data_IF_778754192682
#
_entry.id   IF_778754192682
#
_cell.length_a   1.000
_cell.length_b   1.000
_cell.length_c   1.000
_cell.angle_alpha   90.00
_cell.angle_beta   90.00
_cell.angle_gamma   90.00
#
_symmetry.space_group_name_H-M   'P 1'
#
loop_
_entity.id
_entity.type
_entity.pdbx_description
1 polymer ?
#
# COMPACT_ATOMS: atom_id res chain seq x y z
N UNK A 1 -5.58 1.10 7.92
CA UNK A 1 -6.20 -0.36 8.07
C UNK A 1 -7.53 -0.43 7.26
N UNK A 2 -7.72 -0.70 5.94
CA UNK A 2 -8.50 -0.56 4.76
C UNK A 2 -9.86 -1.26 5.59
N UNK A 3 -10.71 -0.92 5.59
CA UNK A 3 -12.15 -1.20 6.39
C UNK A 3 -13.50 -1.24 4.62
N UNK A 4 -13.62 -2.10 4.30
CA UNK A 4 -15.28 -1.94 3.22
C UNK A 4 -16.13 -2.72 4.02
N UNK A 5 -17.32 -1.94 3.43
CA UNK A 5 -19.00 -2.27 4.09
C UNK A 5 -19.17 -2.87 2.64
N UNK A 6 -19.93 -3.86 2.87
CA UNK A 6 -20.68 -4.82 1.76
C UNK A 6 -21.88 -4.00 1.69
N UNK A 7 -22.40 -3.49 0.61
CA UNK A 7 -23.81 -2.97 0.39
C UNK A 7 -24.74 -4.24 -0.05
N UNK A 8 -26.08 -4.27 0.37
CA UNK A 8 -26.89 -5.55 0.45
C UNK A 8 -27.07 -5.94 -1.23
N UNK A 9 -26.80 -5.14 -1.88
CA UNK A 9 -26.92 -5.63 -3.65
C UNK A 9 -25.63 -5.95 -4.55
N UNK A 10 -23.99 -6.44 -3.29
CA UNK A 10 -22.91 -6.26 -3.62
C UNK A 10 -22.34 -7.45 -3.79
N UNK A 11 -21.92 -8.02 -5.06
CA UNK A 11 -21.42 -9.34 -5.25
C UNK A 11 -19.75 -9.68 -4.03
N UNK A 12 -19.57 -10.45 -3.75
CA UNK A 12 -18.25 -10.92 -3.03
C UNK A 12 -17.28 -10.33 -3.52
N UNK A 13 -17.19 -10.56 -4.86
CA UNK A 13 -16.35 -11.15 -5.75
C UNK A 13 -15.91 -9.40 -6.19
N UNK A 14 -16.76 -8.28 -6.40
CA UNK A 14 -16.58 -6.70 -6.51
C UNK A 14 -16.17 -5.89 -5.21
N UNK A 15 -16.41 -6.66 -4.02
CA UNK A 15 -16.33 -6.26 -2.82
C UNK A 15 -14.22 -6.43 -2.70
N UNK A 16 -14.17 -7.75 -3.03
CA UNK A 16 -13.03 -8.28 -2.80
C UNK A 16 -12.19 -7.14 -3.38
N UNK A 17 -12.23 -7.01 -4.74
CA UNK A 17 -11.32 -6.33 -5.75
C UNK A 17 -11.74 -4.44 -5.25
N UNK A 18 -12.53 -3.92 -4.73
CA UNK A 18 -12.30 -2.75 -4.04
C UNK A 18 -11.41 -2.98 -3.42
N UNK A 19 -11.06 -3.92 -2.26
CA UNK A 19 -10.51 -3.76 -0.90
C UNK A 19 -9.10 -4.29 -1.55
N UNK A 20 -8.85 -4.57 -2.45
CA UNK A 20 -7.85 -5.01 -2.81
C UNK A 20 -6.74 -3.84 -3.39
N UNK A 21 -8.08 -2.94 -4.24
CA UNK A 21 -7.83 -1.45 -4.96
C UNK A 21 -7.46 -0.39 -3.55
N UNK A 22 -7.78 -0.95 -2.42
CA UNK A 22 -7.57 -0.01 -1.37
C UNK A 22 -6.65 -0.06 -0.37
N UNK A 23 -6.31 -1.37 -0.53
CA UNK A 23 -4.79 -1.98 0.11
C UNK A 23 -3.53 -1.66 -1.08
N UNK A 24 -3.65 -1.44 -2.12
CA UNK A 24 -3.33 -1.20 -2.97
C UNK A 24 -2.52 0.37 -3.01
N UNK A 25 -3.72 1.47 -2.61
CA UNK A 25 -3.96 2.67 -2.78
C UNK A 25 -2.80 3.18 -1.06
N UNK A 26 -3.31 2.35 -0.13
CA UNK A 26 -2.14 2.53 0.63
C UNK A 26 -1.15 2.82 0.46
N UNK A 27 -1.42 1.34 -0.21
CA UNK A 27 0.84 1.07 -0.27
C UNK A 27 1.08 0.08 1.02
N UNK A 28 0.21 -0.51 1.86
CA UNK A 28 0.75 -1.14 2.61
C UNK A 28 2.10 -2.15 2.33
N UNK A 29 1.61 -2.81 1.44
CA UNK A 29 2.74 -4.22 0.89
C UNK A 29 3.57 -3.03 0.63
N UNK A 30 4.03 -1.87 0.28
CA UNK A 30 5.63 -1.61 -0.08
C UNK A 30 6.44 -1.00 1.80
N UNK A 31 4.79 -0.41 2.10
CA UNK A 31 5.99 -0.05 3.78
C UNK A 31 6.36 -1.47 4.33
N UNK A 32 5.38 -2.37 4.00
CA UNK A 32 5.79 -3.60 4.96
C UNK A 32 7.14 -4.27 4.00
N UNK A 33 7.56 -4.46 2.97
CA UNK A 33 8.40 -4.58 2.36
C UNK A 33 9.62 -3.50 2.30
N UNK A 34 9.71 -2.38 3.05
CA UNK A 34 10.48 -1.53 3.17
C UNK A 34 10.89 -1.49 5.17
N UNK A 35 9.85 -1.71 5.91
CA UNK A 35 10.10 -2.07 7.50
C UNK A 35 10.82 -3.99 7.27
N UNK A 36 10.75 -4.67 6.64
CA UNK A 36 11.63 -6.00 6.42
C UNK A 36 12.57 -6.10 7.10
N UNK A 37 13.57 -5.11 7.27
CA UNK A 37 14.83 -5.27 7.59
C UNK A 37 15.22 -3.42 7.83
N UNK A 38 16.35 -3.21 8.69
CA UNK A 38 16.34 -1.81 9.03
C UNK A 38 17.40 -1.27 8.26
N UNK A 39 16.79 -0.07 7.17
CA UNK A 39 17.37 0.51 6.40
C UNK A 39 18.88 1.76 7.30
N UNK A 40 19.55 2.39 7.27
CA UNK A 40 20.53 3.07 7.28
C UNK A 40 19.95 4.64 7.23
N UNK A 41 20.00 5.80 7.98
CA UNK A 41 19.23 7.10 7.61
C UNK A 41 19.88 7.69 6.42
N UNK A 42 21.56 7.03 5.84
CA UNK A 42 21.50 7.50 4.33
C UNK A 42 20.85 6.86 3.21
N UNK A 43 20.63 5.13 3.23
CA UNK A 43 19.92 4.81 2.46
C UNK A 43 18.31 5.13 2.34
N UNK A 44 18.01 5.22 3.30
CA UNK A 44 16.33 5.71 3.73
C UNK A 44 16.14 7.61 2.85
N UNK A 45 17.17 8.19 3.09
CA UNK A 45 17.37 9.85 2.15
C UNK A 45 17.20 9.76 0.80
N UNK A 46 18.53 8.38 0.75
CA UNK A 46 18.93 7.85 -0.78
C UNK A 46 17.29 7.75 -1.68
N UNK A 47 16.98 6.78 -0.95
CA UNK A 47 15.28 6.13 -1.71
C UNK A 47 14.48 7.11 -1.59
N UNK A 48 14.28 8.16 -0.57
CA UNK A 48 13.62 8.99 -0.63
C UNK A 48 13.48 10.00 -1.87
N UNK A 49 14.65 10.38 -2.04
CA UNK A 49 15.21 11.05 -3.31
C UNK A 49 14.83 10.57 -5.01
N UNK A 50 15.27 9.25 -4.94
CA UNK A 50 15.23 8.58 -6.17
C UNK A 50 13.34 8.15 -5.86
N UNK A 51 12.65 7.93 -5.10
CA UNK A 51 10.87 7.98 -4.90
C UNK A 51 10.95 9.32 -5.96
N UNK A 52 10.93 10.46 -5.29
CA UNK A 52 10.91 11.34 -6.00
C UNK A 52 10.99 11.92 -7.20
N UNK A 53 12.10 11.66 -7.41
CA UNK A 53 12.21 11.55 -9.37
C UNK A 53 11.45 10.33 -10.12
N UNK A 54 11.18 9.86 -9.42
CA UNK A 54 10.57 8.27 -10.31
C UNK A 54 9.00 9.23 -10.38
N UNK A 55 8.63 9.87 -9.46
CA UNK A 55 6.60 9.97 -9.51
C UNK A 55 6.54 11.79 -9.96
#
# INVERSE_FOLDING_TARGET
MPKIILRANESVEKALKRLKKKVDKEGIMKQVKKHRHYEKPSQKRRRKAQEARRR
#
